data_IF_852532371215
#
_entry.id   IF_852532371215
#
_cell.length_a   1.000
_cell.length_b   1.000
_cell.length_c   1.000
_cell.angle_alpha   90.00
_cell.angle_beta   90.00
_cell.angle_gamma   90.00
#
_symmetry.space_group_name_H-M   'P 1'
#
loop_
_entity.id
_entity.type
_entity.pdbx_description
1 polymer ?
#
# COMPACT_ATOMS: atom_id res chain seq x y z
N UNK A 1 10.58 19.08 21.28
CA UNK A 1 9.75 19.55 21.07
C UNK A 1 8.64 19.05 22.04
N UNK A 2 7.41 19.93 22.82
CA UNK A 2 6.60 19.91 23.57
C UNK A 2 5.42 19.36 22.74
N UNK A 3 5.01 18.24 22.70
CA UNK A 3 3.67 17.87 22.36
C UNK A 3 2.49 19.15 22.31
N UNK A 4 2.16 19.99 21.40
CA UNK A 4 1.15 21.09 21.82
C UNK A 4 -0.30 20.75 21.81
N UNK A 5 -0.40 20.05 22.11
CA UNK A 5 -2.09 19.36 22.80
C UNK A 5 -2.26 20.22 23.50
N UNK A 6 -3.57 20.59 23.95
CA UNK A 6 -4.20 21.33 25.20
C UNK A 6 -5.13 20.49 25.54
N UNK A 7 -5.24 19.45 25.07
CA UNK A 7 -6.11 17.62 25.83
C UNK A 7 -5.07 17.34 26.54
N UNK A 8 -6.16 17.16 27.57
CA UNK A 8 -5.29 15.64 28.75
C UNK A 8 -6.10 14.59 28.26
N UNK A 9 -5.60 13.47 28.98
CA UNK A 9 -6.07 12.04 28.85
C UNK A 9 -7.72 11.69 28.69
N UNK A 10 -8.28 12.58 30.01
CA UNK A 10 -9.90 12.30 30.58
C UNK A 10 -10.68 12.61 29.04
N UNK A 11 -10.39 13.97 28.08
CA UNK A 11 -10.99 14.09 27.38
C UNK A 11 -10.39 13.74 25.72
N UNK A 12 -9.40 12.81 25.47
CA UNK A 12 -8.75 12.57 24.73
C UNK A 12 -9.94 11.28 23.60
N UNK A 13 -10.55 11.42 23.02
CA UNK A 13 -11.32 10.59 21.70
C UNK A 13 -10.63 9.70 21.15
N UNK A 14 -10.54 8.46 20.89
CA UNK A 14 -9.55 8.06 19.81
C UNK A 14 -9.24 8.65 18.37
N UNK A 15 -10.41 9.45 17.92
CA UNK A 15 -10.29 10.13 16.76
C UNK A 15 -9.34 11.05 16.94
N UNK A 16 -9.10 11.90 17.74
CA UNK A 16 -8.21 12.89 17.66
C UNK A 16 -6.65 12.45 18.04
N UNK A 17 -6.97 11.07 18.69
CA UNK A 17 -5.30 10.42 19.09
C UNK A 17 -5.06 9.81 17.79
N UNK A 18 -5.98 9.32 17.01
CA UNK A 18 -5.32 8.72 16.02
C UNK A 18 -5.24 9.95 14.74
N UNK A 19 -5.51 11.51 14.65
CA UNK A 19 -4.99 12.54 14.22
C UNK A 19 -4.39 13.40 14.74
N UNK A 20 -3.57 13.02 15.48
CA UNK A 20 -1.98 13.87 16.15
C UNK A 20 -1.08 12.65 16.11
N UNK A 21 -1.58 11.27 15.90
CA UNK A 21 -0.58 10.28 15.85
C UNK A 21 -0.32 10.32 14.22
N UNK A 22 -1.01 10.62 13.74
CA UNK A 22 -1.00 10.61 12.14
C UNK A 22 -0.23 11.57 11.89
N UNK A 23 -0.40 12.66 12.48
CA UNK A 23 0.52 14.00 11.73
C UNK A 23 2.15 13.97 12.57
N UNK A 24 2.09 13.56 13.77
CA UNK A 24 3.57 12.76 14.51
C UNK A 24 3.90 12.16 12.96
N UNK A 25 3.27 11.24 12.78
CA UNK A 25 3.84 10.12 11.96
C UNK A 25 4.53 10.70 10.58
N UNK A 26 3.65 11.45 9.94
CA UNK A 26 3.83 12.06 8.59
C UNK A 26 5.10 12.66 8.72
N UNK A 27 5.30 13.46 10.34
CA UNK A 27 6.50 14.33 10.55
C UNK A 27 7.88 13.71 10.56
N UNK A 28 7.93 12.58 11.39
CA UNK A 28 8.89 12.34 12.39
C UNK A 28 9.14 10.57 11.63
N UNK A 29 8.53 9.92 10.75
CA UNK A 29 8.91 8.55 10.39
C UNK A 29 9.93 8.52 8.94
N UNK A 30 10.06 9.41 8.71
CA UNK A 30 10.64 9.86 7.45
C UNK A 30 9.92 8.99 6.12
N UNK A 31 8.85 8.37 5.97
CA UNK A 31 8.84 7.59 5.41
C UNK A 31 7.91 8.41 4.15
N UNK A 32 8.33 7.33 3.02
CA UNK A 32 7.70 7.68 1.51
C UNK A 32 6.08 8.21 1.52
N UNK A 33 5.88 8.83 0.61
CA UNK A 33 4.64 9.88 0.05
C UNK A 33 3.58 8.68 0.08
N UNK A 34 3.82 7.45 -0.80
CA UNK A 34 2.76 6.54 -0.74
C UNK A 34 2.42 5.71 0.59
N UNK A 35 3.73 5.12 1.47
CA UNK A 35 3.66 5.18 2.50
C UNK A 35 2.66 5.91 3.10
N UNK A 36 2.78 7.27 3.33
CA UNK A 36 2.19 8.29 4.54
C UNK A 36 0.33 8.37 4.07
N UNK A 37 0.53 8.01 1.98
CA UNK A 37 -1.23 7.94 1.76
C UNK A 37 -2.02 6.34 2.24
N UNK A 38 -0.81 5.13 2.23
CA UNK A 38 -1.60 4.12 3.11
C UNK A 38 -2.37 4.47 4.24
N UNK A 39 -1.15 4.56 5.05
CA UNK A 39 -0.99 4.98 6.54
C UNK A 39 -2.67 5.83 6.40
N UNK A 40 -2.76 7.00 6.22
CA UNK A 40 -3.92 8.08 5.72
C UNK A 40 -5.32 7.52 5.65
N UNK A 41 -5.38 6.69 4.76
CA UNK A 41 -6.40 5.42 4.53
C UNK A 41 -6.50 4.26 5.32
N UNK A 42 -5.77 3.97 5.86
CA UNK A 42 -5.71 3.10 7.23
C UNK A 42 -6.00 3.94 8.51
N UNK A 43 -5.87 5.08 8.98
CA UNK A 43 -6.16 5.32 9.54
C UNK A 43 -7.76 6.04 9.48
N UNK A 44 -7.74 6.26 8.79
CA UNK A 44 -9.38 6.46 8.18
C UNK A 44 -10.79 5.46 7.97
N UNK A 45 -9.82 4.40 7.74
CA UNK A 45 -10.63 3.18 7.84
C UNK A 45 -10.97 2.66 9.45
N UNK A 46 -10.04 2.77 10.43
CA UNK A 46 -9.96 2.60 11.59
C UNK A 46 -10.81 3.35 12.24
N UNK A 47 -10.80 4.84 12.30
CA UNK A 47 -11.55 5.80 12.36
C UNK A 47 -12.84 5.32 12.50
N UNK A 48 -13.27 5.24 10.80
CA UNK A 48 -15.02 5.09 10.94
C UNK A 48 -15.22 3.41 11.90
N UNK A 49 -14.54 3.03 11.94
CA UNK A 49 -15.18 1.60 13.15
C UNK A 49 -15.52 1.86 14.21
N UNK A 50 -14.83 3.41 14.70
CA UNK A 50 -14.98 3.49 16.14
C UNK A 50 -15.79 4.74 16.60
N UNK A 51 -16.72 4.74 17.59
CA UNK A 51 -17.52 6.37 17.40
C UNK A 51 -16.65 7.16 17.43
N UNK A 52 -16.99 8.75 16.99
CA UNK A 52 -15.86 9.49 17.21
C UNK A 52 -15.78 10.23 18.53
N UNK A 53 -16.75 9.61 19.88
CA UNK A 53 -17.24 10.66 20.86
C UNK A 53 -16.15 9.45 21.89
N UNK A 54 -15.94 8.16 21.91
CA UNK A 54 -14.86 7.23 22.98
C UNK A 54 -13.87 7.60 22.94
N UNK A 55 -13.62 7.74 24.06
CA UNK A 55 -12.72 7.77 24.98
C UNK A 55 -11.22 6.65 24.75
N UNK A 56 -9.96 7.10 24.46
CA UNK A 56 -9.06 6.54 23.99
C UNK A 56 -8.79 5.26 25.63
N UNK A 57 -8.94 5.77 26.67
CA UNK A 57 -9.05 5.17 27.83
C UNK A 57 -10.01 4.09 28.13
N UNK A 58 -11.40 4.56 27.42
CA UNK A 58 -12.43 3.68 27.85
C UNK A 58 -12.40 2.13 26.66
N UNK A 59 -11.54 2.59 25.66
CA UNK A 59 -11.48 1.37 24.94
C UNK A 59 -11.50 -0.02 25.49
N UNK A 60 -12.00 -1.34 25.20
CA UNK A 60 -11.15 -2.41 25.84
C UNK A 60 -10.78 -3.06 24.84
N UNK A 61 -10.50 -4.44 24.99
CA UNK A 61 -10.11 -5.37 24.60
C UNK A 61 -10.81 -6.29 23.76
N UNK A 62 -11.85 -6.21 24.30
CA UNK A 62 -13.63 -7.05 23.45
C UNK A 62 -14.00 -6.18 22.27
N UNK A 63 -13.77 -4.62 22.81
CA UNK A 63 -14.29 -3.48 21.76
C UNK A 63 -13.36 -4.14 20.37
N UNK A 64 -12.15 -4.02 20.76
CA UNK A 64 -11.69 -4.05 19.16
C UNK A 64 -11.52 -5.24 18.62
N UNK A 65 -11.40 -6.52 19.52
CA UNK A 65 -11.44 -7.71 18.84
C UNK A 65 -12.62 -8.24 18.22
N UNK A 66 -14.06 -7.47 18.53
CA UNK A 66 -15.22 -7.37 17.62
C UNK A 66 -15.21 -6.63 16.20
N UNK A 67 -14.76 -5.46 16.38
CA UNK A 67 -14.37 -4.85 15.30
C UNK A 67 -13.00 -5.52 14.05
N UNK A 68 -12.37 -5.84 14.83
CA UNK A 68 -11.46 -7.18 14.40
C UNK A 68 -12.07 -8.35 13.15
N UNK A 69 -12.52 -8.84 13.62
CA UNK A 69 -13.10 -10.36 13.79
C UNK A 69 -14.59 -9.53 12.82
N UNK A 70 -14.79 -8.69 12.77
CA UNK A 70 -15.79 -8.07 11.10
C UNK A 70 -14.95 -7.77 10.34
N UNK A 71 -14.18 -7.17 10.41
CA UNK A 71 -12.75 -6.78 9.20
C UNK A 71 -12.34 -8.31 8.60
N UNK A 72 -12.18 -9.16 9.67
CA UNK A 72 -11.77 -10.52 9.03
C UNK A 72 -12.71 -11.24 8.00
N UNK A 73 -14.12 -11.11 8.27
CA UNK A 73 -14.90 -11.21 7.31
C UNK A 73 -15.12 -11.02 5.89
N UNK A 74 -14.53 -9.84 5.65
CA UNK A 74 -14.68 -9.11 4.11
C UNK A 74 -13.56 -8.65 3.55
N UNK A 75 -12.30 -8.54 4.51
CA UNK A 75 -10.64 -7.94 4.48
C UNK A 75 -9.93 -9.04 4.23
N UNK A 76 -8.59 -8.91 3.17
CA UNK A 76 -7.71 -9.88 3.72
C UNK A 76 -7.24 -9.70 5.00
N UNK A 77 -6.51 -10.79 5.38
CA UNK A 77 -5.55 -10.86 6.88
C UNK A 77 -4.40 -10.02 6.81
N UNK A 78 -3.72 -9.75 5.25
CA UNK A 78 -2.50 -8.60 5.50
C UNK A 78 -3.13 -7.20 5.23
N UNK A 79 -4.60 -7.24 4.83
CA UNK A 79 -5.38 -5.78 5.46
C UNK A 79 -5.04 -5.70 6.66
N UNK A 80 -6.17 -6.20 7.08
CA UNK A 80 -6.49 -6.65 9.10
C UNK A 80 -5.41 -6.46 9.75
N UNK A 81 -4.00 -6.79 9.50
CA UNK A 81 -2.51 -6.61 10.17
C UNK A 81 -2.53 -5.28 10.19
N UNK A 82 -2.51 -4.31 8.41
CA UNK A 82 -2.29 -3.10 8.67
C UNK A 82 -3.47 -2.28 9.48
N UNK A 83 -4.36 -2.82 10.01
CA UNK A 83 -5.21 -1.69 10.47
C UNK A 83 -5.49 -2.21 11.68
N UNK A 84 -4.58 -3.01 12.33
CA UNK A 84 -4.53 -3.40 13.95
C UNK A 84 -3.09 -3.14 14.33
N UNK A 85 -2.29 -2.38 12.93
CA UNK A 85 -0.63 -1.69 13.37
C UNK A 85 -0.96 -0.45 13.97
N UNK A 86 -2.06 0.19 13.13
CA UNK A 86 -2.06 1.99 13.22
C UNK A 86 -3.04 1.86 14.49
N UNK A 87 -4.39 0.68 14.85
CA UNK A 87 -4.64 0.80 16.49
C UNK A 87 -3.26 0.84 17.80
N UNK A 88 -2.56 -0.13 17.42
CA UNK A 88 -0.88 0.05 18.28
C UNK A 88 -0.43 0.82 18.43
N UNK A 89 -0.23 1.52 17.10
CA UNK A 89 0.42 2.74 16.97
C UNK A 89 -0.08 3.78 17.82
N UNK A 90 -1.21 4.50 17.45
CA UNK A 90 -2.23 5.01 18.10
C UNK A 90 -2.01 4.83 19.64
N UNK A 91 -2.12 3.87 20.23
CA UNK A 91 -2.20 3.70 21.54
C UNK A 91 -1.09 3.69 22.04
N UNK A 92 0.25 3.40 21.44
CA UNK A 92 1.27 3.92 21.90
C UNK A 92 1.97 5.13 21.96
N UNK A 93 1.16 5.72 20.95
CA UNK A 93 1.38 7.24 21.11
C UNK A 93 0.62 7.66 22.33
N UNK A 94 -0.68 7.54 22.42
CA UNK A 94 -1.38 7.77 23.86
C UNK A 94 -0.69 7.70 25.04
N UNK A 95 0.03 6.27 25.19
CA UNK A 95 1.19 5.95 26.02
C UNK A 95 2.08 7.10 25.98
N UNK A 96 2.66 7.41 24.95
CA UNK A 96 4.01 8.29 25.64
C UNK A 96 3.77 9.42 25.58
N UNK A 97 2.26 10.52 25.18
CA UNK A 97 2.30 11.67 25.01
C UNK A 97 1.55 12.05 26.12
N UNK A 98 0.07 11.08 26.39
CA UNK A 98 -1.01 11.59 27.17
C UNK A 98 -0.95 10.18 28.75
N UNK A 99 0.37 9.78 29.14
CA UNK A 99 0.27 9.11 30.31
C UNK A 99 -0.78 7.64 30.16
N UNK A 100 -1.10 7.72 28.86
CA UNK A 100 -2.26 6.20 29.14
C UNK A 100 -1.50 4.56 29.49
N UNK A 101 -1.71 4.74 30.81
CA UNK A 101 -0.85 3.73 31.54
C UNK A 101 -1.03 2.47 31.46
N UNK A 102 -2.55 2.14 30.91
CA UNK A 102 -2.63 0.40 30.39
C UNK A 102 -2.57 -0.09 29.41
N UNK A 103 -1.43 0.10 28.56
CA UNK A 103 -1.81 -0.49 26.53
C UNK A 103 -1.33 -2.21 26.66
N UNK A 104 -2.06 -2.81 28.27
CA UNK A 104 -1.85 -4.49 27.99
C UNK A 104 -3.00 -5.25 27.10
N UNK A 105 -4.35 -4.18 26.93
CA UNK A 105 -5.20 -4.83 26.45
C UNK A 105 -5.04 -4.90 24.85
N UNK A 106 -3.88 -4.48 24.32
CA UNK A 106 -3.50 -4.92 22.87
C UNK A 106 -2.31 -5.93 22.78
N UNK A 107 -2.15 -6.58 24.05
CA UNK A 107 -1.54 -8.54 24.12
C UNK A 107 -2.69 -9.14 24.39
N UNK A 108 -3.83 -8.75 24.42
CA UNK A 108 -5.39 -9.32 24.56
C UNK A 108 -5.63 -9.41 23.01
N UNK A 109 -5.24 -9.12 21.69
CA UNK A 109 -6.19 -9.10 20.93
C UNK A 109 -5.42 -9.85 19.53
N UNK A 110 -5.97 -10.15 19.00
CA UNK A 110 -5.64 -11.86 18.10
C UNK A 110 -6.24 -11.20 16.55
N UNK A 111 -5.47 -11.38 15.65
CA UNK A 111 -6.00 -11.35 14.35
C UNK A 111 -6.20 -13.10 13.92
N UNK A 112 -7.33 -12.71 13.98
CA UNK A 112 -8.35 -14.29 12.94
C UNK A 112 -7.22 -14.81 12.14
N UNK A 113 -6.92 -16.64 12.28
CA UNK A 113 -6.56 -16.68 11.51
C UNK A 113 -7.19 -17.56 10.29
N UNK A 114 -6.90 -17.10 8.82
CA UNK A 114 -7.95 -18.25 8.18
C UNK A 114 -6.81 -19.22 7.41
N UNK A 115 -7.66 -20.38 7.37
CA UNK A 115 -6.59 -21.67 7.09
C UNK A 115 -6.57 -21.55 5.89
N UNK A 116 -5.81 -21.76 4.49
CA UNK A 116 -5.67 -21.49 3.42
C UNK A 116 -6.40 -22.64 2.76
N UNK A 117 -7.25 -22.62 1.97
CA UNK A 117 -7.69 -23.37 1.36
C UNK A 117 -7.06 -24.07 0.40
N UNK A 118 -6.85 -25.48 -0.13
CA UNK A 118 -6.40 -26.14 -1.28
C UNK A 118 -6.63 -25.38 -2.47
N UNK A 119 -8.24 -25.06 -2.83
CA UNK A 119 -8.18 -23.73 -4.03
C UNK A 119 -7.12 -22.52 -4.01
N UNK A 120 -7.66 -22.08 -2.70
CA UNK A 120 -6.71 -20.56 -2.39
C UNK A 120 -5.09 -21.11 -2.52
N UNK A 121 -4.36 -21.85 -2.40
CA UNK A 121 -2.96 -22.59 -2.82
C UNK A 121 -2.97 -22.89 -4.35
N UNK A 122 -3.91 -23.36 -4.98
CA UNK A 122 -4.28 -23.68 -6.34
C UNK A 122 -4.27 -22.28 -7.34
N UNK A 123 -5.02 -21.40 -7.06
CA UNK A 123 -5.37 -20.09 -7.32
C UNK A 123 -3.73 -19.09 -7.35
N UNK A 124 -2.80 -19.52 -6.24
CA UNK A 124 -1.95 -18.89 -5.93
C UNK A 124 -0.65 -19.12 -7.51
N UNK A 125 -0.70 -20.68 -7.68
CA UNK A 125 -0.05 -21.22 -8.64
C UNK A 125 -0.42 -20.66 -10.38
N UNK A 126 -1.65 -20.49 -10.46
CA UNK A 126 -1.96 -19.27 -11.12
C UNK A 126 -1.66 -18.19 -11.54
N UNK A 127 -0.81 -17.82 -10.62
CA UNK A 127 -0.78 -16.20 -10.51
C UNK A 127 0.46 -15.88 -11.63
N UNK A 128 1.22 -17.30 -12.06
CA UNK A 128 2.96 -17.34 -13.17
C UNK A 128 2.07 -17.51 -14.39
N UNK A 129 2.78 -16.97 -15.82
CA UNK A 129 2.14 -17.29 -16.93
C UNK A 129 3.66 -18.73 -17.21
N UNK A 130 2.96 -19.80 -17.37
CA UNK A 130 3.92 -20.60 -18.27
C UNK A 130 4.16 -20.11 -19.60
N UNK A 131 5.62 -20.53 -20.06
CA UNK A 131 6.07 -20.56 -21.69
C UNK A 131 4.83 -20.27 -22.67
N UNK A 132 4.08 -21.40 -22.45
CA UNK A 132 3.09 -21.31 -23.87
C UNK A 132 2.41 -20.21 -23.48
N UNK A 133 1.87 -19.97 -22.44
CA UNK A 133 0.92 -18.70 -22.05
C UNK A 133 1.71 -17.51 -22.25
N UNK A 134 2.77 -17.51 -21.89
CA UNK A 134 3.48 -16.26 -22.40
C UNK A 134 3.49 -16.18 -23.90
N UNK A 135 4.05 -17.01 -24.74
CA UNK A 135 3.58 -17.34 -26.06
C UNK A 135 2.12 -16.71 -26.74
N UNK A 136 1.63 -17.26 -25.99
CA UNK A 136 0.20 -16.68 -26.63
C UNK A 136 -0.18 -15.30 -25.98
N UNK A 137 0.08 -15.06 -25.13
CA UNK A 137 0.15 -13.38 -24.93
C UNK A 137 0.45 -13.09 -25.98
N UNK A 138 1.55 -12.79 -26.37
CA UNK A 138 2.28 -12.32 -27.68
C UNK A 138 1.82 -12.41 -28.75
N UNK A 139 1.71 -13.64 -28.94
CA UNK A 139 0.69 -13.62 -30.47
C UNK A 139 -0.49 -12.86 -30.29
N UNK A 140 -1.05 -12.84 -28.96
CA UNK A 140 -2.37 -12.13 -28.80
C UNK A 140 -1.93 -10.41 -29.01
N UNK A 141 -0.95 -10.01 -28.92
CA UNK A 141 -0.68 -8.74 -29.17
C UNK A 141 -0.39 -8.73 -30.62
N UNK A 142 0.05 -9.60 -31.29
CA UNK A 142 0.57 -9.40 -32.71
C UNK A 142 -1.20 -9.29 -33.40
N UNK A 143 -1.86 -10.20 -32.98
CA UNK A 143 -3.25 -10.35 -33.80
C UNK A 143 -3.96 -8.90 -33.61
N UNK A 144 -3.65 -8.22 -32.22
CA UNK A 144 -4.23 -6.91 -32.01
C UNK A 144 -3.54 -5.87 -33.01
N UNK A 145 -2.10 -5.96 -33.04
CA UNK A 145 -1.34 -4.71 -33.67
C UNK A 145 -1.71 -5.10 -34.95
N UNK A 146 -1.98 -6.18 -36.27
CA UNK A 146 -2.16 -6.44 -36.90
C UNK A 146 -3.72 -5.76 -37.58
N UNK A 147 -4.49 -6.07 -36.65
CA UNK A 147 -5.57 -5.87 -36.75
C UNK A 147 -6.49 -4.67 -36.37
N UNK A 148 -5.71 -3.79 -36.08
CA UNK A 148 -5.93 -2.03 -35.13
C UNK A 148 -5.59 -1.21 -36.46
N UNK A 149 -6.84 -0.45 -37.02
CA UNK A 149 -6.33 0.76 -38.32
C UNK A 149 -6.15 1.92 -37.85
N UNK A 150 -6.59 1.78 -36.32
CA UNK A 150 -5.68 3.16 -36.12
C UNK A 150 -4.18 3.28 -35.46
N UNK A 151 -3.23 4.32 -35.97
CA UNK A 151 -2.10 4.59 -35.98
C UNK A 151 -1.58 4.20 -34.58
N UNK A 152 -2.01 5.39 -33.45
CA UNK A 152 -1.94 5.65 -32.40
C UNK A 152 -2.45 4.36 -31.59
N UNK A 153 -3.18 3.67 -31.49
CA UNK A 153 -3.43 2.89 -30.91
C UNK A 153 -2.16 1.08 -31.21
N UNK A 154 -1.94 1.05 -32.65
CA UNK A 154 -1.09 0.25 -33.05
C UNK A 154 0.07 0.54 -32.25
N UNK A 155 1.05 1.66 -32.54
CA UNK A 155 1.59 1.96 -31.52
C UNK A 155 1.96 1.75 -30.07
N UNK A 156 0.95 2.56 -29.63
CA UNK A 156 0.09 1.87 -27.95
C UNK A 156 0.39 0.55 -28.21
N UNK A 157 0.20 -0.59 -28.72
CA UNK A 157 0.25 -2.03 -28.55
C UNK A 157 1.87 -2.70 -28.71
N UNK A 158 1.80 -1.75 -29.52
CA UNK A 158 3.75 -2.16 -30.23
C UNK A 158 4.44 -2.15 -29.07
N UNK A 159 4.62 -0.65 -28.44
CA UNK A 159 4.87 -0.32 -26.99
C UNK A 159 4.67 -1.29 -25.91
N UNK A 160 3.50 -1.53 -25.77
CA UNK A 160 2.82 -2.65 -24.66
C UNK A 160 3.58 -3.85 -24.67
N UNK A 161 3.26 -4.25 -25.61
CA UNK A 161 4.33 -5.43 -26.28
C UNK A 161 5.67 -5.69 -26.12
N UNK A 162 6.35 -4.44 -26.50
CA UNK A 162 7.87 -4.56 -25.99
C UNK A 162 8.09 -4.63 -24.24
N UNK A 163 7.24 -4.04 -23.56
CA UNK A 163 7.29 -3.73 -22.08
C UNK A 163 7.50 -5.10 -21.59
N UNK A 164 6.59 -5.68 -21.80
CA UNK A 164 6.66 -6.98 -21.61
C UNK A 164 6.74 -8.12 -21.66
N UNK A 165 7.68 -8.09 -23.22
CA UNK A 165 8.73 -9.09 -23.40
C UNK A 165 10.19 -8.41 -22.70
N UNK A 166 10.11 -7.07 -22.81
CA UNK A 166 11.45 -6.65 -21.30
C UNK A 166 11.22 -7.38 -20.35
N UNK A 167 9.96 -6.96 -19.84
CA UNK A 167 9.74 -7.89 -18.26
C UNK A 167 10.24 -9.08 -18.01
N UNK A 168 9.80 -9.93 -18.87
CA UNK A 168 10.03 -11.32 -19.18
C UNK A 168 11.14 -11.82 -18.78
N UNK A 169 12.01 -11.60 -20.30
CA UNK A 169 13.28 -11.50 -20.19
C UNK A 169 14.29 -11.05 -18.92
N UNK A 170 14.11 -9.44 -18.05
CA UNK A 170 14.66 -9.21 -17.48
C UNK A 170 14.36 -9.14 -15.66
N UNK A 171 13.40 -9.31 -16.11
CA UNK A 171 12.84 -9.52 -14.31
C UNK A 171 12.42 -8.90 -13.42
N UNK A 172 12.24 -7.49 -13.83
CA UNK A 172 12.24 -5.78 -14.06
C UNK A 172 10.84 -5.45 -13.23
N UNK A 173 10.54 -4.85 -12.36
CA UNK A 173 9.21 -4.05 -11.62
C UNK A 173 9.15 -3.22 -12.43
N UNK A 174 7.63 -3.49 -13.15
CA UNK A 174 7.05 -2.17 -13.94
C UNK A 174 7.73 -0.84 -13.42
N UNK A 175 7.51 -0.65 -12.12
CA UNK A 175 8.04 1.09 -11.56
C UNK A 175 9.27 1.25 -12.37
N UNK A 176 10.59 0.38 -12.30
CA UNK A 176 11.57 0.12 -12.88
C UNK A 176 11.59 0.62 -14.33
N UNK A 177 11.07 -0.37 -14.96
CA UNK A 177 11.04 -0.15 -16.01
C UNK A 177 10.75 0.95 -16.51
N UNK A 178 9.13 1.31 -16.31
CA UNK A 178 8.98 2.65 -16.20
C UNK A 178 9.82 3.90 -15.99
N UNK A 179 10.97 3.93 -15.19
CA UNK A 179 11.67 5.18 -14.93
C UNK A 179 13.12 5.00 -15.79
N UNK A 180 12.85 4.45 -16.56
CA UNK A 180 14.25 4.22 -17.67
C UNK A 180 14.39 5.64 -17.91
N UNK A 181 15.81 6.50 -18.41
CA UNK A 181 15.66 7.20 -19.00
C UNK A 181 16.76 7.01 -20.45
N UNK A 182 16.85 7.53 -21.07
CA UNK A 182 17.99 7.33 -22.11
C UNK A 182 19.58 7.09 -21.42
N UNK A 183 19.82 7.75 -20.65
CA UNK A 183 21.37 7.82 -19.98
C UNK A 183 21.27 6.47 -19.39
N UNK A 184 20.28 6.01 -18.75
CA UNK A 184 20.45 4.93 -18.11
C UNK A 184 20.49 3.49 -19.14
N UNK A 185 20.63 3.54 -20.67
CA UNK A 185 20.89 2.55 -21.28
C UNK A 185 22.25 3.09 -21.64
N UNK A 186 23.31 1.88 -21.37
CA UNK A 186 24.61 1.66 -22.57
C UNK A 186 24.01 0.82 -23.27
N UNK A 187 24.44 1.14 -24.84
CA UNK A 187 24.10 0.45 -25.99
C UNK A 187 25.41 -0.66 -26.46
N UNK A 188 26.13 0.13 -26.46
CA UNK A 188 27.89 -0.58 -26.53
C UNK A 188 28.33 -1.67 -25.42
N UNK A 189 27.76 -1.33 -24.28
CA UNK A 189 28.47 -2.04 -22.99
C UNK A 189 27.03 -3.54 -22.95
N UNK A 190 26.02 -3.06 -23.25
CA UNK A 190 24.91 -3.94 -23.04
C UNK A 190 24.04 -3.58 -21.98
N UNK A 191 24.50 -2.29 -20.93
CA UNK A 191 23.77 -2.39 -19.81
C UNK A 191 22.98 -1.54 -19.67
N UNK A 192 22.34 -1.63 -18.63
CA UNK A 192 21.15 -1.10 -18.30
C UNK A 192 21.53 -0.71 -16.81
N UNK A 193 21.21 0.70 -16.48
CA UNK A 193 21.31 0.85 -14.73
C UNK A 193 20.04 1.18 -14.70
N UNK A 194 19.63 0.34 -13.37
CA UNK A 194 18.56 0.89 -12.68
C UNK A 194 18.61 1.33 -11.47
N UNK A 195 18.28 2.44 -11.37
CA UNK A 195 18.31 3.67 -10.16
C UNK A 195 17.46 4.34 -9.46
N UNK A 196 15.97 4.19 -10.38
CA UNK A 196 15.13 4.74 -9.92
C UNK A 196 13.14 3.42 -10.18
N UNK A 197 12.03 4.15 -9.66
CA UNK A 197 10.87 3.95 -9.73
C UNK A 197 9.91 4.79 -9.98
N UNK A 198 9.30 4.74 -11.00
CA UNK A 198 8.29 6.06 -11.01
C UNK A 198 7.60 5.89 -10.05
N UNK A 199 6.85 7.43 -9.79
CA UNK A 199 6.05 7.97 -8.96
C UNK A 199 4.49 8.47 -9.58
N UNK A 200 3.66 7.75 -9.13
CA UNK A 200 2.23 8.12 -9.49
C UNK A 200 1.99 9.72 -9.30
N UNK A 201 2.71 10.76 -9.53
CA UNK A 201 2.54 12.32 -8.50
C UNK A 201 2.43 12.76 -10.02
N UNK A 202 1.58 14.40 -9.91
CA UNK A 202 1.37 15.31 -11.03
C UNK A 202 2.58 16.17 -10.84
N UNK A 203 3.56 16.34 -11.70
CA UNK A 203 5.09 17.28 -11.41
C UNK A 203 4.47 18.84 -11.40
N UNK A 204 5.00 19.11 -9.93
CA UNK A 204 3.96 20.21 -9.49
C UNK A 204 4.80 22.05 -10.58
N UNK A 205 5.43 22.00 -11.35
CA UNK A 205 7.02 22.62 -12.51
C UNK A 205 6.32 22.41 -13.59
N UNK A 206 6.37 20.84 -14.27
CA UNK A 206 6.12 20.72 -15.25
C UNK A 206 4.74 20.22 -15.97
N UNK A 207 3.82 19.97 -14.83
CA UNK A 207 1.90 19.13 -14.68
C UNK A 207 2.17 17.72 -15.56
N UNK A 208 3.70 17.03 -15.56
CA UNK A 208 3.32 15.92 -16.67
C UNK A 208 3.09 15.12 -14.88
N UNK A 209 2.67 14.00 -15.56
CA UNK A 209 2.04 12.56 -14.48
C UNK A 209 3.00 11.81 -14.45
N UNK A 210 3.65 10.68 -13.16
CA UNK A 210 4.64 10.66 -13.27
C UNK A 210 5.87 11.09 -13.10
N UNK A 211 6.63 11.06 -11.83
CA UNK A 211 8.40 11.54 -11.52
C UNK A 211 8.58 10.32 -11.20
N UNK A 212 9.72 10.00 -11.61
CA UNK A 212 10.91 8.99 -11.22
C UNK A 212 11.45 10.27 -10.16
#
# INVERSE_FOLDING_TARGET
MKHNSTKQLENLTFHDACDEWLEHYKTHSGSKPTTIKEKTSNVNTVKNAIDSKVLISKITHTYLQDIINEWAKSHSIGHVQSLVIVIRSVFKYAFKYYDLHDIRILDKIDIPKKAKTRIELQAKCNNYLENSEVKELLESFDYLIENKSHDTRKRNYEMVKALVEFQINNGMRIGELLAIKTDNVNVENKTLEIDGTINWVTDVETGAFGVK
#
